data_IF_860128453781
#
_entry.id   IF_860128453781
#
_cell.length_a   1.000
_cell.length_b   1.000
_cell.length_c   1.000
_cell.angle_alpha   90.00
_cell.angle_beta   90.00
_cell.angle_gamma   90.00
#
_symmetry.space_group_name_H-M   'P 1'
#
loop_
_entity.id
_entity.type
_entity.pdbx_description
1 polymer ?
#
# COMPACT_ATOMS: atom_id res chain seq x y z
N UNK A 1 -0.92 58.51 20.91
CA UNK A 1 -0.12 57.64 20.32
C UNK A 1 -0.87 56.78 19.69
N UNK A 2 -1.24 57.21 18.26
CA UNK A 2 -1.93 55.27 17.91
C UNK A 2 -1.25 54.24 16.97
N UNK A 3 -1.43 53.50 17.51
CA UNK A 3 -0.79 52.13 17.32
C UNK A 3 -1.49 51.20 16.43
N UNK A 4 -1.14 50.83 15.26
CA UNK A 4 -1.87 50.64 14.01
C UNK A 4 -1.38 49.24 13.59
N UNK A 5 -2.06 48.02 14.44
CA UNK A 5 -1.68 46.76 14.11
C UNK A 5 -1.92 46.20 12.49
N UNK A 6 -0.81 45.94 11.77
CA UNK A 6 -1.62 45.41 10.40
C UNK A 6 -1.02 44.10 10.80
N UNK A 7 -2.57 43.17 10.08
CA UNK A 7 -2.51 41.91 10.11
C UNK A 7 -1.66 41.75 8.62
N UNK A 8 -0.59 40.95 8.91
CA UNK A 8 -0.03 40.21 8.11
C UNK A 8 -0.65 38.76 7.74
N UNK A 9 -0.95 38.70 6.86
CA UNK A 9 -1.67 37.69 5.84
C UNK A 9 -0.41 36.82 4.91
N UNK A 10 0.59 36.10 5.18
CA UNK A 10 1.18 35.47 4.38
C UNK A 10 0.90 34.37 3.79
N UNK A 11 -0.04 33.92 2.85
CA UNK A 11 -0.10 32.64 1.59
C UNK A 11 1.13 32.32 1.74
N UNK A 12 0.86 30.86 1.60
CA UNK A 12 1.62 29.66 1.49
C UNK A 12 1.79 29.75 -0.03
N UNK A 13 2.78 30.37 -0.66
CA UNK A 13 3.92 30.63 -1.95
C UNK A 13 4.50 29.10 -1.69
N UNK A 14 3.66 27.71 -2.76
CA UNK A 14 4.80 26.73 -3.30
C UNK A 14 5.53 27.31 -4.13
N UNK A 15 6.62 26.77 -2.96
CA UNK A 15 8.82 26.85 -3.44
C UNK A 15 8.84 26.44 -4.37
N UNK A 16 8.02 26.54 -5.88
CA UNK A 16 8.47 25.85 -6.96
C UNK A 16 10.32 26.79 -6.94
N UNK A 17 10.74 25.18 -6.52
CA UNK A 17 12.33 25.68 -7.08
C UNK A 17 13.18 26.22 -8.47
N UNK A 18 13.32 27.76 -8.55
CA UNK A 18 13.64 28.72 -9.08
C UNK A 18 15.00 28.04 -9.39
N UNK A 19 15.19 27.79 -10.83
CA UNK A 19 16.18 27.08 -11.61
C UNK A 19 16.91 28.19 -11.62
N UNK A 20 18.56 27.83 -11.92
CA UNK A 20 19.56 28.70 -11.86
C UNK A 20 20.93 28.41 -12.65
N UNK A 21 21.67 29.15 -13.29
CA UNK A 21 22.97 28.94 -13.89
C UNK A 21 24.20 28.82 -13.17
N UNK A 22 25.06 27.87 -13.51
CA UNK A 22 25.88 28.20 -12.87
C UNK A 22 27.23 29.04 -13.17
N UNK A 23 27.64 29.78 -12.94
CA UNK A 23 29.02 30.55 -13.22
C UNK A 23 30.11 29.84 -12.34
N UNK A 24 31.44 29.19 -13.07
CA UNK A 24 32.14 28.52 -12.36
C UNK A 24 33.52 29.93 -12.77
N UNK A 25 33.77 30.14 -11.59
CA UNK A 25 35.27 30.99 -11.58
C UNK A 25 36.33 30.37 -11.79
N UNK A 26 37.78 30.72 -12.35
CA UNK A 26 39.01 31.05 -12.62
C UNK A 26 39.68 30.02 -11.43
N UNK A 27 39.42 30.56 -10.28
CA UNK A 27 39.57 29.90 -8.83
C UNK A 27 39.18 28.50 -8.52
N UNK A 28 37.90 28.11 -9.57
CA UNK A 28 37.56 26.68 -9.15
C UNK A 28 36.02 26.80 -8.59
N UNK A 29 35.77 28.17 -8.09
CA UNK A 29 34.85 28.57 -7.04
C UNK A 29 33.37 28.27 -8.21
N UNK A 30 32.33 28.04 -7.39
CA UNK A 30 30.87 27.98 -8.40
C UNK A 30 30.35 28.28 -7.75
N UNK A 31 29.15 29.52 -8.14
CA UNK A 31 27.88 29.92 -7.80
C UNK A 31 26.47 29.55 -8.77
N UNK A 32 25.58 28.77 -8.08
CA UNK A 32 24.48 28.51 -8.49
C UNK A 32 23.43 29.94 -8.55
N UNK A 33 23.52 30.62 -9.71
CA UNK A 33 22.84 31.62 -9.44
C UNK A 33 22.33 32.42 -10.84
N UNK A 34 21.14 33.23 -11.33
CA UNK A 34 20.90 33.79 -12.71
C UNK A 34 21.35 34.70 -12.59
N UNK A 35 21.94 35.13 -13.98
CA UNK A 35 22.82 36.29 -14.51
C UNK A 35 21.20 37.36 -15.22
N UNK A 36 21.38 38.59 -14.32
CA UNK A 36 20.65 39.48 -14.06
C UNK A 36 20.75 40.32 -15.24
N UNK A 37 22.17 41.32 -15.23
CA UNK A 37 22.46 41.69 -16.72
C UNK A 37 24.19 41.86 -16.14
N UNK A 38 24.12 41.79 -17.94
CA UNK A 38 25.43 42.36 -18.52
C UNK A 38 26.18 43.51 -18.66
N UNK A 39 27.54 43.74 -18.51
CA UNK A 39 28.01 45.20 -19.07
C UNK A 39 29.35 44.91 -19.29
N UNK A 40 30.32 45.70 -19.84
CA UNK A 40 31.66 45.66 -20.75
C UNK A 40 32.31 45.05 -19.68
N UNK A 41 31.96 44.65 -18.55
CA UNK A 41 33.50 44.40 -17.64
C UNK A 41 33.05 43.38 -16.78
N UNK A 42 31.88 43.26 -15.98
CA UNK A 42 31.35 42.64 -15.25
C UNK A 42 29.95 41.89 -15.72
N UNK A 43 30.10 40.30 -14.98
CA UNK A 43 28.30 40.18 -14.69
C UNK A 43 27.69 40.66 -13.47
N UNK A 44 26.24 40.96 -13.59
CA UNK A 44 25.62 41.07 -12.27
C UNK A 44 24.72 39.93 -12.14
N UNK A 45 24.84 38.72 -10.80
CA UNK A 45 24.46 37.78 -10.36
C UNK A 45 23.50 37.52 -9.61
N UNK A 46 22.63 36.96 -9.69
CA UNK A 46 21.45 36.60 -7.62
C UNK A 46 21.96 35.35 -8.00
N UNK A 47 22.47 35.03 -7.07
CA UNK A 47 23.53 33.44 -5.99
C UNK A 47 22.51 33.42 -5.36
N UNK A 48 22.21 31.97 -4.82
CA UNK A 48 22.05 31.53 -3.65
C UNK A 48 22.83 31.58 -2.74
N UNK A 49 22.25 31.89 -1.43
CA UNK A 49 23.61 31.91 -0.38
C UNK A 49 22.95 30.83 0.37
N UNK A 50 21.94 30.55 0.53
CA UNK A 50 21.31 29.50 1.24
C UNK A 50 20.06 29.44 0.11
N UNK A 51 19.20 27.90 0.21
CA UNK A 51 17.99 27.93 -0.27
C UNK A 51 16.89 28.57 -0.27
N UNK A 52 16.81 29.17 0.31
CA UNK A 52 15.70 31.16 0.53
C UNK A 52 16.42 31.73 0.40
N UNK A 53 17.93 31.97 1.04
CA UNK A 53 18.31 33.46 0.89
C UNK A 53 19.10 33.42 -0.58
N UNK A 54 18.37 35.29 -1.20
CA UNK A 54 19.37 35.14 -2.49
C UNK A 54 20.16 36.59 -2.12
N UNK A 55 21.11 36.83 -3.00
CA UNK A 55 22.14 37.92 -2.71
C UNK A 55 22.31 38.65 -4.20
N UNK A 56 22.83 39.69 -4.51
CA UNK A 56 23.42 40.05 -6.19
C UNK A 56 24.77 39.87 -6.32
N UNK A 57 25.30 39.40 -6.78
CA UNK A 57 27.21 39.86 -6.69
C UNK A 57 27.55 40.39 -8.31
N UNK A 58 28.05 41.30 -8.26
CA UNK A 58 28.96 41.73 -9.36
C UNK A 58 29.92 40.93 -9.63
N UNK A 59 30.43 40.04 -10.43
CA UNK A 59 31.76 39.03 -10.74
C UNK A 59 32.28 39.62 -11.71
N UNK A 60 33.36 40.14 -12.38
CA UNK A 60 34.14 40.49 -13.31
C UNK A 60 34.37 39.50 -14.29
N UNK A 61 34.43 39.70 -15.49
CA UNK A 61 34.36 38.72 -16.85
C UNK A 61 35.91 37.75 -16.87
N UNK A 62 36.92 38.87 -16.58
CA UNK A 62 38.20 37.82 -16.32
C UNK A 62 38.20 36.96 -15.18
N UNK A 63 37.66 36.64 -14.30
CA UNK A 63 37.48 35.55 -13.45
C UNK A 63 36.57 34.91 -13.47
N UNK A 64 35.81 34.90 -14.43
CA UNK A 64 34.56 33.67 -14.73
C UNK A 64 35.64 33.16 -16.02
N UNK A 65 35.46 31.46 -15.57
CA UNK A 65 35.95 30.67 -16.31
C UNK A 65 34.76 29.96 -17.31
N UNK A 66 33.81 30.04 -17.16
CA UNK A 66 32.51 29.65 -17.85
C UNK A 66 31.13 29.91 -17.35
N UNK A 67 30.22 30.03 -17.67
CA UNK A 67 29.01 29.75 -17.67
C UNK A 67 27.57 28.88 -17.97
N UNK A 68 27.56 27.98 -16.99
CA UNK A 68 26.51 26.94 -17.59
C UNK A 68 25.41 27.29 -17.80
N UNK A 69 24.90 27.61 -18.50
CA UNK A 69 23.27 27.95 -18.39
C UNK A 69 22.74 26.78 -18.41
N UNK A 70 21.31 26.89 -17.79
CA UNK A 70 20.54 25.81 -17.61
C UNK A 70 19.45 24.96 -18.71
N UNK A 71 19.73 24.19 -19.42
CA UNK A 71 18.80 24.15 -20.46
C UNK A 71 17.76 24.01 -20.08
N UNK A 72 16.91 24.23 -20.68
CA UNK A 72 15.00 23.83 -21.00
C UNK A 72 14.60 22.67 -20.21
N UNK A 73 15.87 21.52 -20.96
CA UNK A 73 15.68 19.89 -20.63
C UNK A 73 16.09 20.28 -19.39
N UNK A 74 17.35 20.47 -18.77
CA UNK A 74 17.55 20.52 -17.27
C UNK A 74 16.36 20.56 -16.21
N UNK A 75 15.83 21.98 -16.48
CA UNK A 75 14.99 22.01 -15.65
C UNK A 75 13.60 21.65 -15.91
N UNK A 76 12.53 21.22 -16.79
CA UNK A 76 12.19 20.16 -17.36
C UNK A 76 11.95 18.84 -16.51
N UNK A 77 13.15 18.85 -16.55
CA UNK A 77 13.61 16.87 -15.83
C UNK A 77 13.92 17.41 -14.41
N UNK A 78 14.38 18.54 -13.57
CA UNK A 78 14.05 18.69 -12.20
C UNK A 78 12.51 18.88 -11.67
N UNK A 79 12.05 19.28 -12.54
CA UNK A 79 10.24 19.68 -12.69
C UNK A 79 9.59 18.44 -12.87
N UNK A 80 10.16 16.88 -13.09
CA UNK A 80 9.59 15.87 -13.46
C UNK A 80 9.37 14.97 -12.03
N UNK A 81 10.82 15.43 -11.36
CA UNK A 81 11.06 14.43 -10.22
C UNK A 81 11.41 13.55 -10.53
N UNK A 82 11.68 12.51 -9.14
CA UNK A 82 11.67 11.13 -8.63
C UNK A 82 10.92 10.42 -9.82
N UNK A 83 11.21 10.12 -10.86
CA UNK A 83 10.12 9.10 -12.14
C UNK A 83 10.02 7.49 -10.83
N UNK A 84 11.97 7.39 -10.36
CA UNK A 84 12.16 5.98 -10.08
C UNK A 84 13.33 5.76 -8.78
N UNK A 85 13.31 5.14 -7.70
CA UNK A 85 11.77 4.43 -7.44
C UNK A 85 10.97 4.33 -7.20
N UNK A 86 9.72 3.32 -7.83
CA UNK A 86 8.00 3.94 -7.81
C UNK A 86 7.63 3.31 -5.62
N UNK A 87 7.50 4.10 -5.12
CA UNK A 87 6.57 3.37 -4.04
C UNK A 87 6.36 2.63 -3.56
N UNK A 88 5.90 1.43 -2.58
CA UNK A 88 5.28 0.73 -2.43
C UNK A 88 3.72 0.88 -2.56
N UNK A 89 2.65 -0.43 -3.08
CA UNK A 89 1.72 0.24 -3.45
C UNK A 89 0.81 1.27 -4.09
N UNK A 90 2.02 2.30 -5.11
CA UNK A 90 1.40 2.83 -5.88
C UNK A 90 0.08 2.39 -6.92
N UNK A 91 -0.63 3.47 -6.91
CA UNK A 91 -1.96 3.30 -7.55
C UNK A 91 -1.69 3.33 -8.95
N UNK A 92 -2.45 2.81 -10.10
CA UNK A 92 -2.14 2.84 -11.53
C UNK A 92 -2.79 3.67 -11.88
N UNK A 93 -3.38 5.13 -11.39
CA UNK A 93 -3.71 6.09 -12.46
C UNK A 93 -2.35 7.28 -11.95
N UNK A 94 -1.54 7.06 -10.87
CA UNK A 94 -0.12 7.20 -10.46
C UNK A 94 0.70 7.05 -11.22
N UNK A 95 0.57 6.13 -11.63
CA UNK A 95 1.64 5.47 -12.78
C UNK A 95 1.48 5.71 -14.60
N UNK A 96 -0.02 6.06 -14.54
CA UNK A 96 -0.48 6.58 -15.93
C UNK A 96 0.30 8.06 -16.10
N UNK A 97 -0.06 8.79 -14.51
CA UNK A 97 0.28 10.29 -14.80
C UNK A 97 2.23 10.79 -14.99
N UNK A 98 2.75 9.48 -14.31
CA UNK A 98 4.01 9.43 -14.42
C UNK A 98 4.68 9.23 -15.75
N UNK A 99 3.72 7.98 -16.24
CA UNK A 99 4.13 7.58 -17.69
C UNK A 99 4.10 8.58 -18.57
N UNK A 100 3.21 9.48 -18.36
CA UNK A 100 2.51 10.71 -19.37
C UNK A 100 3.46 12.00 -19.29
N UNK A 101 3.98 11.92 -18.08
CA UNK A 101 5.00 13.26 -17.78
C UNK A 101 5.84 12.60 -18.89
N UNK A 102 6.66 11.23 -18.28
CA UNK A 102 7.69 10.76 -18.89
C UNK A 102 7.82 10.66 -20.78
N UNK A 103 6.73 10.23 -21.45
CA UNK A 103 7.00 10.56 -22.50
C UNK A 103 6.73 11.72 -23.13
N UNK A 104 5.97 12.85 -22.33
CA UNK A 104 6.25 14.14 -22.79
C UNK A 104 7.03 14.42 -23.02
N UNK A 105 8.09 14.33 -21.63
CA UNK A 105 9.60 14.88 -21.54
C UNK A 105 10.62 14.48 -22.56
N UNK A 106 10.10 13.33 -22.83
CA UNK A 106 11.45 12.72 -24.14
C UNK A 106 10.93 12.98 -25.64
N UNK A 107 9.38 13.58 -26.06
CA UNK A 107 8.86 14.48 -27.31
C UNK A 107 9.53 15.65 -27.04
N UNK A 108 9.53 16.36 -25.66
CA UNK A 108 9.88 17.53 -25.96
C UNK A 108 11.26 17.86 -26.07
N UNK A 109 12.48 16.89 -25.30
CA UNK A 109 13.32 16.83 -25.12
C UNK A 109 14.63 15.72 -26.16
N UNK A 110 14.11 15.09 -27.16
CA UNK A 110 14.53 13.56 -27.19
C UNK A 110 15.90 13.29 -27.57
N UNK A 111 17.40 14.69 -27.58
CA UNK A 111 18.16 14.74 -27.71
C UNK A 111 18.61 15.49 -26.70
N UNK A 112 17.99 15.81 -24.74
CA UNK A 112 18.91 15.92 -23.87
C UNK A 112 19.94 14.75 -23.45
N UNK A 113 20.49 15.46 -22.32
CA UNK A 113 21.73 14.54 -21.48
C UNK A 113 21.06 13.38 -21.03
N UNK A 114 19.60 13.94 -20.17
CA UNK A 114 18.87 13.06 -18.90
C UNK A 114 17.68 12.23 -20.16
N UNK A 115 17.89 12.25 -21.65
CA UNK A 115 16.80 11.87 -22.49
C UNK A 115 17.00 9.96 -22.18
N UNK A 116 18.24 9.39 -21.98
CA UNK A 116 18.53 8.04 -21.64
C UNK A 116 17.73 7.94 -19.92
N UNK A 117 17.86 8.92 -19.19
CA UNK A 117 17.90 8.33 -17.91
C UNK A 117 16.06 8.36 -17.40
N UNK A 118 15.27 9.47 -18.52
CA UNK A 118 13.59 9.25 -18.41
C UNK A 118 13.21 8.23 -19.28
N UNK A 119 14.50 7.33 -20.38
CA UNK A 119 13.53 6.65 -21.32
C UNK A 119 13.70 5.38 -20.69
N UNK A 120 14.80 5.37 -19.44
CA UNK A 120 14.78 3.94 -18.89
C UNK A 120 14.04 3.80 -17.30
N UNK A 121 13.87 5.33 -17.04
CA UNK A 121 13.01 5.29 -15.87
C UNK A 121 11.30 4.74 -16.56
N UNK A 122 10.80 5.29 -17.81
CA UNK A 122 9.91 5.02 -18.63
C UNK A 122 9.75 3.36 -18.64
N UNK A 123 10.41 2.82 -19.06
CA UNK A 123 10.54 1.11 -19.42
C UNK A 123 10.22 0.47 -18.10
N UNK A 124 10.78 0.95 -16.64
CA UNK A 124 10.87 0.50 -15.23
C UNK A 124 8.92 0.53 -15.51
N UNK A 125 8.60 1.94 -15.09
CA UNK A 125 6.96 2.48 -15.19
C UNK A 125 6.47 1.70 -15.95
N UNK A 126 6.46 1.46 -17.04
CA UNK A 126 5.51 0.69 -18.22
C UNK A 126 5.41 -0.50 -17.55
N UNK A 127 6.66 -1.41 -17.09
CA UNK A 127 6.44 -2.64 -16.46
C UNK A 127 5.85 -2.69 -15.69
N UNK A 128 6.11 -2.01 -14.74
CA UNK A 128 5.13 -2.09 -13.20
C UNK A 128 3.71 -1.37 -13.71
N UNK A 129 3.42 -1.04 -14.46
CA UNK A 129 2.19 -0.56 -14.94
C UNK A 129 1.23 -1.73 -14.90
N UNK A 130 1.94 -2.74 -16.18
CA UNK A 130 1.45 -3.39 -17.10
C UNK A 130 1.07 -4.84 -16.04
N UNK A 131 1.58 -4.96 -14.55
CA UNK A 131 1.37 -5.61 -13.34
C UNK A 131 0.19 -5.08 -12.54
N UNK A 132 0.60 -3.14 -12.38
CA UNK A 132 -0.19 -3.40 -11.41
C UNK A 132 -1.99 -2.90 -12.07
N UNK A 133 -1.75 -2.29 -13.25
CA UNK A 133 -3.26 -2.02 -13.84
C UNK A 133 -3.91 -3.17 -14.22
N UNK A 134 -3.54 -4.67 -14.02
CA UNK A 134 -4.13 -6.11 -13.80
C UNK A 134 -4.53 -6.64 -12.49
N UNK A 135 -4.68 -5.64 -11.58
CA UNK A 135 -4.94 -6.04 -10.14
C UNK A 135 -3.50 -6.29 -9.33
N UNK A 136 -2.38 -6.10 -9.80
CA UNK A 136 -1.30 -6.89 -9.43
C UNK A 136 -0.57 -5.61 -7.97
N UNK A 137 0.54 -5.92 -7.45
CA UNK A 137 0.83 -4.97 -6.55
C UNK A 137 2.27 -5.00 -6.17
N UNK A 138 3.07 -3.53 -6.05
CA UNK A 138 4.24 -3.81 -5.69
C UNK A 138 4.41 -3.60 -4.14
N UNK A 139 4.99 -4.62 -3.60
CA UNK A 139 5.40 -4.85 -2.27
C UNK A 139 6.79 -4.70 -1.71
N UNK A 140 7.33 -4.33 -0.87
CA UNK A 140 8.77 -4.37 -0.29
C UNK A 140 9.44 -4.09 -1.60
N UNK A 141 9.17 -3.83 -2.66
CA UNK A 141 10.17 -3.48 -4.03
C UNK A 141 10.05 -4.46 -4.93
N UNK A 142 8.75 -5.38 -4.80
CA UNK A 142 9.02 -6.87 -5.37
C UNK A 142 7.43 -6.89 -6.35
N UNK A 143 7.04 -6.69 -7.44
CA UNK A 143 5.93 -6.90 -8.02
C UNK A 143 5.26 -8.03 -7.68
N UNK A 144 4.08 -8.48 -7.71
CA UNK A 144 3.41 -9.21 -7.45
C UNK A 144 1.95 -9.41 -8.18
N UNK A 145 1.91 -10.15 -9.53
CA UNK A 145 1.30 -10.30 -10.29
C UNK A 145 -0.11 -10.63 -9.41
N UNK A 146 -1.82 -10.47 -10.51
CA UNK A 146 -2.96 -10.44 -9.73
C UNK A 146 -3.23 -12.17 -9.64
N UNK A 147 -2.36 -13.15 -10.34
CA UNK A 147 -2.86 -14.45 -10.45
C UNK A 147 -2.03 -14.97 -8.55
N UNK A 148 -0.41 -14.26 -8.82
CA UNK A 148 0.18 -14.78 -7.67
C UNK A 148 -0.19 -13.98 -5.96
N UNK A 149 -1.60 -13.08 -6.33
CA UNK A 149 -1.67 -12.72 -4.95
C UNK A 149 -3.37 -14.01 -4.73
N UNK A 150 -3.96 -14.08 -5.79
CA UNK A 150 -5.29 -15.09 -5.89
C UNK A 150 -4.55 -16.49 -4.98
N UNK A 151 -3.30 -16.57 -5.52
CA UNK A 151 -3.13 -18.22 -5.00
C UNK A 151 -2.32 -18.13 -3.58
N UNK A 152 -2.15 -16.71 -3.19
CA UNK A 152 -1.33 -16.77 -1.55
C UNK A 152 -1.93 -15.27 -0.91
N UNK A 153 -3.50 -15.08 -0.96
CA UNK A 153 -3.88 -13.84 -0.77
C UNK A 153 -3.74 -13.48 0.59
N UNK A 154 -3.95 -14.34 1.61
CA UNK A 154 -4.10 -14.90 2.95
C UNK A 154 -2.46 -13.78 2.87
N UNK A 155 -1.52 -14.16 2.92
CA UNK A 155 -0.25 -13.89 3.23
C UNK A 155 0.12 -12.64 2.66
N UNK A 156 -0.43 -12.21 1.21
CA UNK A 156 0.14 -11.09 0.99
C UNK A 156 -1.08 -9.98 1.18
N UNK A 157 -1.85 -9.97 1.49
CA UNK A 157 -2.49 -9.05 2.29
C UNK A 157 -2.35 -9.06 3.88
N UNK A 158 -2.04 -9.88 4.51
CA UNK A 158 -1.23 -9.82 6.19
C UNK A 158 0.59 -8.74 5.48
N UNK A 159 1.16 -9.03 4.54
CA UNK A 159 2.31 -8.20 4.43
C UNK A 159 1.56 -6.87 3.93
N UNK A 160 0.48 -6.57 3.68
CA UNK A 160 0.04 -5.21 2.92
C UNK A 160 -0.04 -4.68 4.22
N UNK A 161 -1.00 -4.97 4.99
CA UNK A 161 -1.42 -4.36 6.61
C UNK A 161 -0.02 -4.54 7.37
N UNK A 162 1.07 -5.12 7.50
CA UNK A 162 2.58 -4.85 7.94
C UNK A 162 3.17 -4.00 7.81
N UNK A 163 3.00 -3.77 6.16
CA UNK A 163 4.04 -2.72 5.37
C UNK A 163 3.25 -1.53 5.80
N UNK A 164 2.41 -1.53 5.83
CA UNK A 164 1.19 0.16 6.89
C UNK A 164 1.61 0.32 7.68
N UNK A 165 1.60 -0.66 8.70
CA UNK A 165 1.63 -0.50 10.15
C UNK A 165 3.34 -0.32 10.24
N UNK A 166 4.20 -0.56 9.89
CA UNK A 166 5.96 -0.32 9.28
C UNK A 166 6.11 1.09 9.43
N UNK A 167 5.26 1.60 8.05
CA UNK A 167 5.41 2.74 7.60
C UNK A 167 5.03 3.91 8.44
N UNK A 168 3.51 3.93 9.33
CA UNK A 168 3.09 4.23 10.18
C UNK A 168 4.32 4.65 11.17
N UNK A 169 4.94 3.64 12.12
CA UNK A 169 5.59 3.59 12.74
C UNK A 169 6.40 4.30 12.40
N UNK A 170 7.01 4.05 11.53
CA UNK A 170 8.62 5.04 10.94
C UNK A 170 8.74 6.59 10.84
N UNK A 171 7.21 6.90 10.78
CA UNK A 171 6.50 8.50 11.14
C UNK A 171 6.13 8.71 11.99
N UNK A 172 6.61 7.96 13.59
CA UNK A 172 6.14 8.10 14.84
C UNK A 172 4.43 8.28 15.06
N UNK A 173 4.01 7.79 13.99
CA UNK A 173 2.59 8.18 14.08
C UNK A 173 1.95 6.91 15.06
N UNK A 174 2.43 6.23 15.98
CA UNK A 174 2.56 5.70 17.32
C UNK A 174 0.36 4.83 16.97
N UNK A 175 -0.24 5.94 16.83
CA UNK A 175 -1.15 5.55 17.83
C UNK A 175 -2.43 4.66 15.92
N UNK A 176 -2.05 5.52 15.01
CA UNK A 176 -2.01 4.81 13.59
C UNK A 176 -1.95 3.86 13.22
N UNK A 177 -0.48 3.26 13.70
CA UNK A 177 0.20 2.21 13.46
C UNK A 177 0.03 1.16 14.52
N UNK A 178 -0.78 1.23 15.57
CA UNK A 178 -1.61 0.43 16.71
C UNK A 178 -2.41 -0.48 16.04
N UNK A 179 -2.91 1.04 15.47
CA UNK A 179 -4.74 0.10 14.56
C UNK A 179 -4.34 -0.63 13.30
N UNK A 180 -3.39 -0.56 13.00
CA UNK A 180 -2.93 -1.52 11.83
C UNK A 180 -2.28 -2.70 12.44
N UNK A 181 -1.53 -2.90 13.54
CA UNK A 181 -1.33 -4.24 14.38
C UNK A 181 -2.43 -4.69 14.47
N UNK A 182 -3.44 -4.09 15.02
CA UNK A 182 -4.74 -4.58 15.37
C UNK A 182 -5.51 -5.35 14.59
N UNK A 183 -5.68 -5.01 13.57
CA UNK A 183 -5.65 -5.54 12.08
C UNK A 183 -5.24 -6.94 11.98
N UNK A 184 -3.63 -6.54 11.32
CA UNK A 184 -3.07 -7.86 11.44
C UNK A 184 -3.10 -8.73 12.06
N UNK A 185 -3.38 -8.44 14.01
CA UNK A 185 -3.11 -9.39 14.84
C UNK A 185 -4.91 -10.62 14.84
N UNK A 186 -5.93 -9.54 14.62
CA UNK A 186 -7.24 -9.88 14.30
C UNK A 186 -7.03 -10.84 13.11
N UNK A 187 -7.15 -10.61 12.13
CA UNK A 187 -7.54 -10.95 11.05
C UNK A 187 -6.76 -11.91 10.33
N UNK A 188 -4.80 -11.72 10.77
CA UNK A 188 -3.92 -12.08 10.45
C UNK A 188 -3.10 -13.13 11.32
N UNK A 189 -3.45 -13.50 12.45
CA UNK A 189 -3.01 -14.23 13.70
C UNK A 189 -2.03 -15.38 13.03
N UNK A 190 -1.91 -15.96 11.76
CA UNK A 190 -1.52 -17.20 11.01
C UNK A 190 -0.48 -17.07 10.56
N UNK A 191 -0.28 -15.67 10.09
CA UNK A 191 0.70 -15.33 8.82
C UNK A 191 1.52 -14.97 9.47
N UNK A 192 2.89 -15.35 8.50
CA UNK A 192 4.49 -14.81 8.60
C UNK A 192 4.61 -13.60 9.53
N UNK A 193 3.69 -12.53 8.63
CA UNK A 193 3.79 -11.44 8.59
C UNK A 193 3.24 -10.24 10.15
N UNK A 194 2.55 -11.61 10.58
CA UNK A 194 2.18 -11.25 12.22
C UNK A 194 3.60 -11.42 13.12
N UNK A 195 4.13 -12.96 12.83
CA UNK A 195 5.06 -13.36 13.42
C UNK A 195 6.26 -12.22 13.57
N UNK A 196 6.72 -11.86 12.08
CA UNK A 196 7.70 -10.67 11.93
C UNK A 196 7.53 -9.36 12.44
N UNK A 197 6.12 -8.79 12.64
CA UNK A 197 6.20 -7.60 13.21
C UNK A 197 5.90 -7.56 14.53
N UNK A 198 5.78 -8.63 15.42
CA UNK A 198 5.88 -9.00 16.69
C UNK A 198 6.94 -8.14 17.39
N UNK A 199 8.25 -7.88 17.11
CA UNK A 199 9.14 -7.45 17.47
C UNK A 199 8.96 -5.79 17.52
N UNK A 200 8.85 -5.55 16.08
CA UNK A 200 8.26 -4.09 16.09
C UNK A 200 6.94 -3.39 16.79
N UNK A 201 5.97 -4.50 16.94
CA UNK A 201 4.90 -3.91 17.58
C UNK A 201 5.33 -3.66 19.45
N UNK A 202 6.38 -4.24 19.92
CA UNK A 202 7.08 -3.99 20.56
C UNK A 202 7.68 -3.25 21.04
N UNK A 203 8.01 -2.49 19.86
CA UNK A 203 8.86 -1.45 20.04
C UNK A 203 7.70 -0.17 20.20
N UNK A 204 7.18 -0.15 19.16
CA UNK A 204 5.81 0.70 19.10
C UNK A 204 5.52 1.02 20.13
N UNK A 205 4.46 -0.06 21.19
CA UNK A 205 3.96 0.06 22.04
C UNK A 205 4.73 0.58 23.46
N UNK A 206 6.17 0.26 23.42
CA UNK A 206 6.93 0.96 24.53
C UNK A 206 7.33 2.16 24.09
N UNK A 207 7.22 2.88 23.04
CA UNK A 207 7.28 4.76 22.46
C UNK A 207 6.22 5.48 22.66
N UNK A 208 5.13 4.64 23.05
CA UNK A 208 3.83 5.04 22.74
C UNK A 208 3.64 5.06 24.07
N UNK A 209 4.11 4.16 25.02
CA UNK A 209 3.29 4.22 26.59
C UNK A 209 4.50 5.42 27.36
N UNK A 210 5.52 5.86 26.72
CA UNK A 210 6.49 6.31 27.24
C UNK A 210 6.14 8.02 27.07
N UNK A 211 5.55 8.29 25.58
CA UNK A 211 4.83 9.30 25.07
C UNK A 211 3.79 9.86 26.26
N UNK A 212 2.49 8.55 26.21
CA UNK A 212 1.49 8.91 26.77
C UNK A 212 1.82 9.15 28.47
N UNK A 213 2.92 8.79 28.98
CA UNK A 213 3.48 8.90 30.60
C UNK A 213 3.50 10.45 30.82
N UNK A 214 4.46 10.87 29.39
CA UNK A 214 5.19 12.31 29.59
C UNK A 214 3.70 13.01 29.65
N UNK A 215 3.26 12.86 28.41
CA UNK A 215 1.29 13.50 28.51
C UNK A 215 0.74 13.82 29.75
N UNK A 216 0.56 13.11 30.86
CA UNK A 216 0.15 12.53 31.68
C UNK A 216 1.27 13.49 33.25
N UNK A 217 2.02 13.15 33.09
CA UNK A 217 2.84 13.98 33.67
C UNK A 217 2.69 15.42 33.88
N UNK A 218 2.80 16.05 32.65
CA UNK A 218 2.89 17.06 32.11
C UNK A 218 1.26 17.90 32.35
N UNK A 219 0.10 17.09 32.58
CA UNK A 219 -1.18 17.01 31.94
C UNK A 219 -1.81 18.26 33.08
N UNK A 220 -1.49 18.48 34.29
CA UNK A 220 -1.15 19.33 35.68
C UNK A 220 -0.75 20.75 34.98
N UNK A 221 0.46 20.63 34.51
CA UNK A 221 0.91 22.40 34.17
C UNK A 221 0.10 22.36 32.75
N UNK A 222 -0.17 21.84 32.18
CA UNK A 222 -1.12 22.62 30.88
C UNK A 222 -2.74 22.92 31.09
N UNK A 223 -2.95 22.13 31.89
CA UNK A 223 -4.46 22.86 32.67
C UNK A 223 -4.35 24.34 33.32
N UNK A 224 -3.45 24.24 34.57
CA UNK A 224 -3.10 25.46 34.78
C UNK A 224 -2.79 26.59 33.76
N UNK A 225 -2.10 26.38 33.57
CA UNK A 225 -1.52 27.64 31.70
C UNK A 225 -2.72 27.46 31.11
N UNK A 226 -3.60 26.51 30.66
CA UNK A 226 -4.64 27.22 29.92
C UNK A 226 -5.76 27.90 30.66
N UNK A 227 -5.90 27.34 32.43
CA UNK A 227 -6.39 27.99 33.09
C UNK A 227 -6.20 29.81 33.43
N UNK A 228 -4.86 30.05 33.68
CA UNK A 228 -3.92 31.34 33.65
C UNK A 228 -4.54 32.49 32.48
N UNK A 229 -3.95 31.48 31.32
CA UNK A 229 -4.80 32.11 29.65
C UNK A 229 -5.95 32.47 29.94
N UNK A 230 -6.69 31.72 29.76
CA UNK A 230 -8.34 32.00 30.08
C UNK A 230 -8.71 33.30 31.21
N UNK A 231 -8.19 33.09 32.01
CA UNK A 231 -8.39 34.47 33.41
C UNK A 231 -7.62 35.22 32.48
N UNK A 232 -6.82 35.73 31.94
CA UNK A 232 -6.49 37.22 31.24
C UNK A 232 -6.75 37.49 30.42
N UNK A 233 -7.66 36.71 29.74
CA UNK A 233 -9.07 37.70 28.80
C UNK A 233 -9.73 38.29 28.95
N UNK A 234 -9.98 39.21 28.12
CA UNK A 234 -11.75 40.33 28.35
C UNK A 234 -12.71 39.10 28.32
N UNK A 235 -13.73 39.69 29.18
CA UNK A 235 -14.72 38.90 29.32
C UNK A 235 -15.53 37.68 27.85
N UNK A 236 -15.73 38.71 26.81
CA UNK A 236 -15.88 38.27 25.70
C UNK A 236 -14.76 37.01 25.00
N UNK A 237 -13.46 37.68 25.30
CA UNK A 237 -12.77 36.73 24.55
C UNK A 237 -12.94 35.28 25.20
N UNK A 238 -12.96 35.61 26.51
CA UNK A 238 -13.06 34.18 27.52
C UNK A 238 -14.45 33.20 27.25
N UNK A 239 -15.14 34.23 27.08
CA UNK A 239 -16.64 33.40 26.33
C UNK A 239 -16.17 32.44 25.25
N UNK A 240 -16.15 33.11 24.37
CA UNK A 240 -15.10 32.47 22.72
C UNK A 240 -14.40 31.34 23.25
N UNK A 241 -13.64 31.57 23.86
CA UNK A 241 -12.77 30.69 24.05
C UNK A 241 -13.00 29.77 24.60
N UNK A 242 -13.86 29.51 25.77
CA UNK A 242 -14.68 28.71 26.80
C UNK A 242 -15.71 27.35 25.85
N UNK A 243 -16.87 28.37 25.02
CA UNK A 243 -17.31 27.42 23.90
C UNK A 243 -16.36 27.21 23.15
N UNK A 244 -15.57 27.36 22.28
CA UNK A 244 -14.56 26.51 21.39
C UNK A 244 -13.91 25.37 22.13
N UNK A 245 -13.01 25.85 23.57
CA UNK A 245 -13.05 24.44 23.81
C UNK A 245 -14.17 23.11 24.48
N UNK A 246 -15.05 24.28 24.88
CA UNK A 246 -16.47 22.66 24.85
C UNK A 246 -16.61 21.92 23.49
N UNK A 247 -17.04 22.82 22.69
CA UNK A 247 -17.22 22.42 20.88
C UNK A 247 -16.18 20.93 20.71
N UNK A 248 -14.98 21.13 21.34
CA UNK A 248 -13.61 20.42 21.33
C UNK A 248 -13.72 19.32 21.60
N UNK A 249 -14.68 19.45 23.15
CA UNK A 249 -14.35 18.31 23.61
C UNK A 249 -15.87 17.32 23.67
N UNK A 250 -17.13 17.69 22.97
CA UNK A 250 -18.02 17.48 22.15
C UNK A 250 -18.03 16.71 21.14
N UNK A 251 -17.04 17.42 20.54
CA UNK A 251 -16.76 16.49 19.44
C UNK A 251 -15.45 15.49 19.33
N UNK A 252 -14.52 15.36 20.19
CA UNK A 252 -13.96 14.12 20.99
C UNK A 252 -14.49 13.17 21.38
N UNK A 253 -15.66 13.57 22.35
CA UNK A 253 -16.61 12.38 22.90
C UNK A 253 -17.48 11.44 22.39
N UNK A 254 -17.86 12.57 20.67
CA UNK A 254 -18.68 11.83 19.42
C UNK A 254 -17.49 10.97 18.91
N UNK A 255 -16.44 11.51 18.74
CA UNK A 255 -15.11 10.24 18.03
C UNK A 255 -14.61 9.67 18.61
N UNK A 256 -14.51 9.21 19.73
CA UNK A 256 -14.51 8.20 20.91
C UNK A 256 -15.50 7.27 20.79
N UNK A 257 -16.74 7.56 20.96
CA UNK A 257 -18.27 7.14 20.54
C UNK A 257 -18.25 6.18 19.53
N UNK A 258 -17.84 6.82 18.67
CA UNK A 258 -17.59 6.06 17.22
C UNK A 258 -16.56 5.05 17.44
N UNK A 259 -15.36 5.52 17.38
CA UNK A 259 -14.01 4.54 17.76
C UNK A 259 -14.21 2.90 18.65
N UNK A 260 -15.16 3.17 19.56
CA UNK A 260 -16.01 2.66 20.98
C UNK A 260 -16.93 1.12 19.93
N UNK A 261 -17.65 2.28 19.42
CA UNK A 261 -19.26 1.20 19.23
C UNK A 261 -19.12 0.43 17.70
N UNK A 262 -18.37 1.24 16.59
CA UNK A 262 -18.29 1.19 15.49
C UNK A 262 -17.23 0.13 15.29
N UNK A 263 -15.57 1.32 15.31
CA UNK A 263 -14.51 0.67 15.19
C UNK A 263 -14.51 -0.55 15.58
N UNK A 264 -14.85 -0.40 16.98
CA UNK A 264 -14.58 -1.60 18.04
C UNK A 264 -13.11 -1.62 18.05
N UNK A 265 -12.07 -0.44 18.07
CA UNK A 265 -10.51 -0.53 18.12
C UNK A 265 -10.32 -0.19 19.61
N UNK A 266 -9.12 -0.91 19.87
CA UNK A 266 -8.70 -0.42 21.55
C UNK A 266 -7.99 0.80 21.30
N UNK A 267 -7.28 1.56 20.49
CA UNK A 267 -6.38 2.59 20.44
C UNK A 267 -6.79 3.80 20.30
N UNK A 268 -7.66 4.40 20.74
CA UNK A 268 -8.67 5.46 21.18
C UNK A 268 -7.85 6.90 20.80
N UNK A 269 -8.77 7.58 19.92
CA UNK A 269 -7.60 8.93 19.41
C UNK A 269 -7.33 9.54 20.72
N UNK A 270 -6.35 10.20 20.92
CA UNK A 270 -6.27 10.87 22.14
C UNK A 270 -6.47 12.39 22.43
N UNK A 271 -6.60 12.87 23.60
CA UNK A 271 -6.59 14.47 23.81
C UNK A 271 -6.04 14.54 24.67
N UNK A 272 -4.81 15.37 24.97
CA UNK A 272 -3.92 15.88 25.40
C UNK A 272 -4.27 16.45 26.69
N UNK A 273 -5.30 16.80 26.99
CA UNK A 273 -6.11 17.57 28.22
C UNK A 273 -7.33 16.51 28.99
N UNK A 274 -7.22 15.19 28.38
CA UNK A 274 -8.16 14.26 28.81
C UNK A 274 -7.52 13.37 29.14
N UNK A 275 -7.34 13.22 30.96
CA UNK A 275 -6.81 12.23 31.21
C UNK A 275 -6.83 11.19 31.41
N UNK A 276 -8.62 10.81 31.02
CA UNK A 276 -9.00 9.05 31.21
C UNK A 276 -8.22 8.95 29.64
N UNK A 277 -8.81 9.46 28.66
CA UNK A 277 -8.29 8.58 27.51
C UNK A 277 -6.66 8.49 27.51
N UNK A 278 -5.88 9.07 28.28
CA UNK A 278 -4.24 9.35 28.31
C UNK A 278 -3.80 7.76 28.82
N UNK A 279 -4.80 7.47 29.72
CA UNK A 279 -4.48 6.69 31.19
C UNK A 279 -5.11 5.33 30.00
N UNK A 280 -6.17 5.05 29.65
CA UNK A 280 -6.74 4.10 28.80
C UNK A 280 -5.70 3.54 27.84
N UNK A 281 -5.40 4.31 27.27
CA UNK A 281 -4.72 4.05 25.80
C UNK A 281 -2.94 3.76 26.47
N UNK A 282 -2.28 3.94 27.94
CA UNK A 282 -1.10 3.50 28.33
C UNK A 282 -1.56 2.72 28.81
N UNK A 283 -2.38 1.78 29.56
CA UNK A 283 -2.81 0.92 29.89
C UNK A 283 -2.92 -0.23 28.81
N UNK A 284 -3.59 -0.30 27.97
CA UNK A 284 -3.75 -1.05 26.98
C UNK A 284 -2.56 -1.24 26.01
N UNK A 285 -1.29 -0.45 25.91
CA UNK A 285 -0.72 -0.15 25.27
C UNK A 285 0.29 -1.42 26.02
N UNK A 286 0.26 -0.95 27.49
CA UNK A 286 1.08 -1.94 28.47
C UNK A 286 0.38 -3.89 28.61
N UNK A 287 -0.83 -3.54 28.86
CA UNK A 287 -1.11 -5.05 28.41
C UNK A 287 -1.09 -5.52 27.29
N UNK A 288 -1.06 -5.18 25.90
CA UNK A 288 -0.75 -5.61 24.82
C UNK A 288 0.69 -5.87 24.46
N UNK A 289 1.29 -5.09 24.96
CA UNK A 289 3.36 -5.63 25.30
C UNK A 289 3.31 -6.57 25.80
N UNK A 290 2.84 -6.55 27.04
CA UNK A 290 3.50 -8.12 27.97
C UNK A 290 2.57 -8.99 27.42
N UNK A 291 1.68 -9.06 26.48
CA UNK A 291 0.39 -10.35 25.88
C UNK A 291 1.62 -10.65 24.89
N UNK A 292 1.83 -9.87 24.05
CA UNK A 292 2.74 -10.09 22.77
C UNK A 292 4.51 -10.34 23.41
N UNK A 293 4.92 -10.06 24.05
CA UNK A 293 5.98 -10.32 24.71
C UNK A 293 6.25 -11.76 25.28
N UNK A 294 5.25 -12.25 25.65
CA UNK A 294 5.03 -13.96 26.21
C UNK A 294 4.34 -15.30 25.48
N UNK A 295 4.69 -14.30 24.18
CA UNK A 295 4.13 -15.17 23.32
C UNK A 295 4.72 -16.68 22.76
N UNK A 296 4.54 -17.18 22.22
CA UNK A 296 5.53 -18.58 21.85
C UNK A 296 4.75 -18.74 20.88
N UNK A 297 6.04 -18.12 19.69
CA UNK A 297 5.67 -17.91 18.00
C UNK A 297 5.90 -19.26 17.69
N UNK A 298 7.24 -20.08 18.56
CA UNK A 298 7.42 -21.71 17.82
C UNK A 298 5.95 -22.44 17.96
N UNK A 299 4.97 -22.22 18.64
CA UNK A 299 3.17 -22.77 19.00
C UNK A 299 2.42 -22.73 17.42
N UNK A 300 3.05 -21.26 16.97
CA UNK A 300 1.92 -20.82 16.12
C UNK A 300 2.07 -21.09 14.67
N UNK A 301 0.82 -21.54 14.57
CA UNK A 301 1.27 -22.69 13.16
C UNK A 301 1.14 -21.78 12.19
N UNK A 302 1.42 -22.06 10.85
CA UNK A 302 1.42 -21.11 9.65
C UNK A 302 0.05 -21.24 8.72
N UNK A 303 -0.85 -20.60 8.10
CA UNK A 303 -2.12 -21.20 7.51
C UNK A 303 -1.68 -20.55 5.97
N UNK A 304 -0.29 -19.80 5.86
CA UNK A 304 -0.27 -19.59 4.17
C UNK A 304 0.52 -20.94 3.59
N UNK A 305 0.82 -22.08 4.18
CA UNK A 305 1.42 -23.18 3.73
C UNK A 305 0.17 -23.90 3.43
N UNK A 306 -0.88 -23.99 3.82
CA UNK A 306 -2.10 -25.00 3.81
C UNK A 306 -3.02 -23.81 2.55
N UNK A 307 -3.02 -22.42 2.47
CA UNK A 307 -4.14 -21.81 1.70
C UNK A 307 -3.11 -22.20 0.07
N UNK A 308 -1.94 -21.67 0.05
CA UNK A 308 -1.17 -22.30 -1.27
C UNK A 308 -1.77 -23.45 -1.49
N UNK A 309 -1.23 -24.37 -0.66
CA UNK A 309 -1.47 -26.00 -0.80
C UNK A 309 -3.05 -25.81 -1.21
N UNK A 310 -3.98 -25.76 -0.81
CA UNK A 310 -5.26 -25.71 -1.79
C UNK A 310 -5.31 -25.20 -2.80
N UNK A 311 -5.04 -24.07 -3.16
CA UNK A 311 -5.18 -23.66 -4.34
C UNK A 311 -3.89 -24.43 -5.37
N UNK A 312 -3.01 -25.17 -5.23
CA UNK A 312 -2.12 -26.09 -5.73
C UNK A 312 -3.04 -27.59 -6.01
N UNK A 313 -3.78 -28.17 -4.95
CA UNK A 313 -4.58 -29.26 -4.74
C UNK A 313 -5.27 -29.10 -6.10
N UNK A 314 -6.34 -27.97 -6.29
CA UNK A 314 -7.02 -27.20 -6.94
C UNK A 314 -6.74 -27.52 -8.40
N UNK A 315 -5.49 -27.09 -9.21
CA UNK A 315 -4.75 -26.50 -10.08
C UNK A 315 -4.59 -28.32 -10.78
N UNK A 316 -4.23 -29.10 -9.44
CA UNK A 316 -3.75 -30.59 -10.02
C UNK A 316 -5.31 -31.66 -10.24
N UNK A 317 -6.12 -31.16 -9.89
CA UNK A 317 -7.38 -31.82 -9.54
C UNK A 317 -7.64 -32.77 -8.50
N UNK A 318 -6.92 -32.08 -7.71
CA UNK A 318 -6.74 -33.49 -6.51
C UNK A 318 -7.93 -33.07 -5.15
N UNK A 319 -8.53 -32.99 -5.65
CA UNK A 319 -10.41 -32.42 -5.10
C UNK A 319 -10.17 -33.28 -3.68
N UNK A 320 -10.20 -34.50 -3.83
CA UNK A 320 -9.78 -34.57 -2.24
C UNK A 320 -9.38 -33.62 -1.30
N UNK A 321 -7.86 -33.82 -1.52
CA UNK A 321 -7.08 -33.11 -0.71
C UNK A 321 -7.43 -31.64 -0.54
N UNK A 322 -7.83 -31.36 -1.64
CA UNK A 322 -8.00 -29.83 -2.02
C UNK A 322 -9.22 -29.09 -0.79
N UNK A 323 -10.70 -30.46 -0.58
CA UNK A 323 -11.82 -30.66 0.11
C UNK A 323 -11.25 -30.34 2.10
N UNK A 324 -10.24 -31.35 2.00
CA UNK A 324 -9.75 -31.45 3.14
C UNK A 324 -8.51 -29.87 3.79
N UNK A 325 -7.75 -29.57 2.92
CA UNK A 325 -6.77 -28.43 3.22
C UNK A 325 -8.02 -27.45 3.38
N UNK A 326 -9.26 -26.84 2.66
CA UNK A 326 -10.03 -26.03 3.01
C UNK A 326 -10.86 -26.17 3.86
N UNK A 327 -11.15 -27.26 4.32
CA UNK A 327 -11.77 -27.86 5.66
C UNK A 327 -10.66 -27.09 7.36
N UNK A 328 -9.36 -27.50 6.91
CA UNK A 328 -8.25 -26.97 7.88
C UNK A 328 -8.39 -25.35 7.87
N UNK A 329 -8.08 -24.99 6.67
CA UNK A 329 -8.52 -23.42 6.77
C UNK A 329 -9.29 -22.68 7.54
N UNK A 330 -10.93 -23.52 7.51
CA UNK A 330 -12.16 -22.79 8.28
C UNK A 330 -11.85 -22.94 9.89
N UNK A 331 -11.54 -24.71 9.79
CA UNK A 331 -11.82 -24.95 11.69
C UNK A 331 -10.45 -24.76 12.18
N UNK A 332 -9.28 -25.06 11.84
CA UNK A 332 -7.85 -25.30 12.60
C UNK A 332 -7.67 -23.55 12.77
N UNK A 333 -7.45 -23.00 10.88
CA UNK A 333 -7.60 -21.14 11.24
C UNK A 333 -8.46 -20.27 11.31
N UNK A 334 -9.32 -20.99 11.59
CA UNK A 334 -10.67 -20.11 11.70
C UNK A 334 -10.35 -18.75 10.82
N UNK A 335 -10.52 -19.05 8.91
CA UNK A 335 -9.97 -18.24 8.25
C UNK A 335 -11.12 -17.43 8.23
N UNK A 336 -11.35 -16.29 7.66
CA UNK A 336 -12.10 -15.53 7.27
C UNK A 336 -12.79 -16.09 5.84
N UNK A 337 -14.13 -16.09 5.55
CA UNK A 337 -15.00 -16.44 4.46
C UNK A 337 -14.41 -15.75 2.75
N UNK A 338 -14.07 -14.36 3.73
CA UNK A 338 -13.04 -13.65 1.99
C UNK A 338 -12.14 -14.70 1.25
N UNK A 339 -11.08 -15.25 2.29
CA UNK A 339 -10.00 -16.28 1.55
C UNK A 339 -10.79 -18.10 1.33
N UNK A 340 -11.36 -18.05 1.87
CA UNK A 340 -12.35 -19.50 1.95
C UNK A 340 -13.45 -19.63 0.77
N UNK A 341 -14.22 -18.95 1.07
CA UNK A 341 -15.10 -18.91 -0.32
C UNK A 341 -14.54 -18.97 -1.50
N UNK A 342 -13.67 -18.32 -2.09
CA UNK A 342 -12.96 -18.57 -3.43
C UNK A 342 -12.29 -19.95 -3.62
N UNK A 343 -12.14 -20.49 -2.76
CA UNK A 343 -11.41 -22.01 -2.96
C UNK A 343 -12.57 -22.95 -2.82
N UNK A 344 -13.44 -23.10 -2.20
CA UNK A 344 -14.69 -23.78 -1.89
C UNK A 344 -15.56 -23.82 -3.07
N UNK A 345 -16.06 -22.65 -3.67
CA UNK A 345 -16.39 -22.25 -5.13
C UNK A 345 -15.39 -22.73 -6.14
N UNK A 346 -14.71 -22.94 -6.33
CA UNK A 346 -13.78 -23.54 -6.70
C UNK A 346 -13.81 -25.06 -7.37
N UNK A 347 -13.52 -25.20 -5.84
CA UNK A 347 -14.07 -26.96 -5.38
C UNK A 347 -14.95 -27.28 -6.07
N UNK A 348 -16.18 -26.42 -5.69
CA UNK A 348 -17.31 -27.48 -6.22
C UNK A 348 -18.15 -26.93 -7.66
N UNK A 349 -17.31 -25.96 -8.34
CA UNK A 349 -17.26 -25.96 -9.64
C UNK A 349 -16.38 -27.24 -10.20
N UNK A 350 -15.34 -27.31 -10.06
CA UNK A 350 -14.18 -28.67 -10.51
C UNK A 350 -15.17 -29.91 -10.25
N UNK A 351 -15.55 -29.68 -9.33
CA UNK A 351 -16.50 -31.20 -8.79
C UNK A 351 -17.38 -31.51 -9.50
N UNK A 352 -18.39 -30.53 -9.97
CA UNK A 352 -19.50 -30.47 -11.12
C UNK A 352 -18.99 -30.63 -12.10
N UNK A 353 -17.97 -30.01 -13.20
CA UNK A 353 -17.33 -30.42 -14.33
C UNK A 353 -16.92 -32.26 -14.29
N UNK A 354 -15.86 -32.67 -12.90
CA UNK A 354 -15.88 -33.86 -13.19
C UNK A 354 -16.91 -34.82 -12.93
N UNK A 355 -18.16 -34.33 -12.15
CA UNK A 355 -19.38 -35.02 -12.12
C UNK A 355 -19.95 -35.34 -13.60
N UNK A 356 -20.10 -34.34 -14.12
CA UNK A 356 -20.50 -34.23 -15.77
C UNK A 356 -19.55 -35.18 -16.80
N UNK A 357 -18.18 -35.06 -16.36
CA UNK A 357 -17.74 -35.90 -17.47
C UNK A 357 -17.50 -37.53 -17.49
N UNK A 358 -18.14 -37.61 -15.97
CA UNK A 358 -18.15 -39.40 -15.40
C UNK A 358 -19.35 -39.65 -16.30
N UNK A 359 -20.51 -38.76 -16.03
CA UNK A 359 -21.36 -39.45 -16.77
C UNK A 359 -21.99 -39.54 -17.91
N UNK A 360 -21.12 -38.18 -18.97
CA UNK A 360 -20.91 -38.13 -20.26
C UNK A 360 -20.47 -39.49 -20.74
N UNK A 361 -19.50 -39.62 -20.08
CA UNK A 361 -18.30 -40.92 -20.32
C UNK A 361 -19.21 -42.45 -20.28
N UNK A 362 -19.88 -42.25 -18.92
CA UNK A 362 -21.08 -43.36 -18.79
C UNK A 362 -22.00 -43.69 -20.33
N UNK A 363 -22.67 -42.70 -19.99
CA UNK A 363 -24.04 -42.24 -21.55
C UNK A 363 -22.68 -43.11 -22.40
N UNK A 364 -21.27 -42.81 -23.00
CA UNK A 364 -21.29 -43.36 -23.86
C UNK A 364 -20.97 -44.31 -23.72
N UNK A 365 -20.15 -45.33 -22.94
CA UNK A 365 -20.10 -46.37 -23.13
C UNK A 365 -21.51 -46.96 -23.16
N UNK A 366 -22.78 -46.80 -22.45
CA UNK A 366 -23.64 -47.82 -22.36
C UNK A 366 -24.17 -47.54 -23.93
N UNK A 367 -24.11 -46.36 -24.14
CA UNK A 367 -24.31 -46.59 -25.90
C UNK A 367 -23.42 -47.26 -27.06
N UNK A 368 -22.21 -47.79 -26.45
CA UNK A 368 -21.47 -48.36 -27.45
C UNK A 368 -21.47 -49.58 -27.38
N UNK A 369 -22.13 -50.40 -25.76
CA UNK A 369 -22.47 -51.42 -25.37
C UNK A 369 -23.53 -51.64 -26.05
N UNK A 370 -24.62 -50.76 -26.68
CA UNK A 370 -26.22 -51.16 -27.00
C UNK A 370 -25.95 -51.42 -28.60
N UNK A 371 -24.75 -50.92 -29.14
CA UNK A 371 -24.88 -50.90 -30.48
C UNK A 371 -23.95 -52.31 -30.58
N UNK A 372 -23.01 -52.43 -29.65
CA UNK A 372 -22.41 -54.00 -30.22
C UNK A 372 -23.46 -54.86 -30.01
N UNK A 373 -24.23 -55.13 -28.93
CA UNK A 373 -25.19 -56.02 -29.02
C UNK A 373 -26.23 -55.80 -29.63
N UNK A 374 -26.57 -54.71 -30.75
CA UNK A 374 -27.78 -54.85 -31.65
C UNK A 374 -26.75 -55.28 -32.63
N UNK A 375 -25.63 -55.07 -33.30
CA UNK A 375 -25.13 -55.28 -33.80
C UNK A 375 -24.63 -57.10 -34.21
N UNK A 376 -24.60 -57.65 -32.72
CA UNK A 376 -23.64 -58.99 -32.59
C UNK A 376 -25.56 -59.53 -33.08
N UNK A 377 -26.96 -59.18 -32.49
CA UNK A 377 -28.23 -59.60 -32.39
C UNK A 377 -28.29 -59.77 -34.18
N UNK A 378 -28.32 -59.11 -35.01
CA UNK A 378 -27.96 -58.76 -36.84
C UNK A 378 -27.45 -59.61 -37.12
N UNK A 379 -26.08 -59.74 -36.54
CA UNK A 379 -24.83 -61.03 -37.10
C UNK A 379 -25.69 -62.56 -36.93
N UNK A 380 -26.23 -62.83 -35.71
CA UNK A 380 -26.68 -63.66 -35.63
C UNK A 380 -27.91 -63.96 -36.42
N UNK A 381 -29.05 -63.46 -36.75
CA UNK A 381 -30.12 -63.19 -37.51
C UNK A 381 -29.48 -63.34 -39.15
N UNK A 382 -28.78 -62.80 -39.46
CA UNK A 382 -28.22 -63.28 -40.45
C UNK A 382 -27.53 -64.49 -40.92
N UNK A 383 -26.92 -64.91 -40.11
CA UNK A 383 -26.18 -66.04 -39.41
C UNK A 383 -27.07 -67.39 -39.49
N UNK A 384 -28.60 -66.99 -39.41
CA UNK A 384 -29.17 -67.73 -39.30
C UNK A 384 -30.07 -68.14 -40.40
N UNK A 385 -30.55 -67.07 -41.40
CA UNK A 385 -30.88 -67.18 -42.64
C UNK A 385 -29.87 -67.61 -43.79
N UNK A 386 -28.67 -67.48 -43.53
CA UNK A 386 -27.80 -68.34 -44.27
C UNK A 386 -27.84 -69.46 -44.21
N UNK A 387 -28.10 -70.20 -43.10
CA UNK A 387 -28.54 -71.13 -42.45
C UNK A 387 -29.81 -72.07 -43.05
N UNK A 388 -31.02 -70.93 -43.40
CA UNK A 388 -32.05 -71.28 -44.64
C UNK A 388 -32.58 -71.41 -45.64
N UNK A 389 -30.96 -71.04 -46.35
CA UNK A 389 -31.25 -71.39 -47.58
C UNK A 389 -31.13 -72.78 -48.38
N UNK A 390 -32.48 -73.07 -48.92
CA UNK A 390 -32.41 -74.72 -49.26
C UNK A 390 -31.39 -74.79 -50.35
N UNK A 391 -30.72 -75.91 -50.45
CA UNK A 391 -29.73 -76.85 -51.65
C UNK A 391 -31.51 -76.80 -52.65
N UNK A 392 -31.83 -75.89 -53.12
CA UNK A 392 -32.38 -76.31 -54.57
C UNK A 392 -31.80 -75.45 -55.95
N UNK A 393 -31.37 -76.39 -56.62
CA UNK A 393 -31.97 -77.43 -57.64
C UNK A 393 -30.90 -77.80 -58.90
N UNK A 394 -30.62 -78.97 -59.57
CA UNK A 394 -30.30 -79.15 -60.65
C UNK A 394 -29.07 -78.65 -61.21
N UNK A 395 -28.18 -79.23 -61.97
CA UNK A 395 -28.91 -80.41 -63.11
C UNK A 395 -27.23 -81.42 -62.95
#
# INVERSE_FOLDING_TARGET
MKSVYKLLLLAGALTGQLSADTIVLKTGVKYEGKVLSEDATSYLVQIFVTKSIKDERRIPKDQVQEIIQETDAAKDFKNLGPLTPTPNRMASDIYQGRITAAKSFLKKHPKSDEAKEVQEALDILEKEYAVISKGGVKLNGQLITASDIEANAYDVHARMIAEEFSELAAQGQHQPALRKWEVLKNEYPYSTSFIDSLPLAARVMQGYQKILQQELDTLDARLKQRQTVLSSLSENDRRRAEQTISQKQAKYATLIDQEEKELKTRWLTIDPFNEDALEYNRRSAESEHQSITKLDTSRIKMAGPTYRGAWTALANGQLEEASKLIRELKSSFRMSDKYVTPLADQLEEKENKKKAAEEKAAAEKAEQERLAKEAAEKARKEAAEAKKKPKSNKK
#
